data_IF_475109518630
#
_entry.id   IF_475109518630
#
_cell.length_a   1.000
_cell.length_b   1.000
_cell.length_c   1.000
_cell.angle_alpha   90.00
_cell.angle_beta   90.00
_cell.angle_gamma   90.00
#
_symmetry.space_group_name_H-M   'P 1'
#
loop_
_entity.id
_entity.type
_entity.pdbx_description
1 polymer ?
#
# COMPACT_ATOMS: atom_id res chain seq x y z
N UNK A 1 17.06 -29.96 15.17
CA UNK A 1 16.96 -29.56 13.75
C UNK A 1 15.23 -29.28 13.49
N UNK A 2 14.86 -28.53 13.69
CA UNK A 2 12.99 -28.18 13.09
C UNK A 2 12.67 -27.92 11.65
N UNK A 3 12.11 -29.26 11.72
CA UNK A 3 11.92 -29.77 10.20
C UNK A 3 10.29 -28.73 9.38
N UNK A 4 10.84 -28.18 8.98
CA UNK A 4 9.62 -27.32 7.69
C UNK A 4 8.92 -28.43 7.12
N UNK A 5 7.90 -28.53 7.17
CA UNK A 5 6.72 -28.91 6.50
C UNK A 5 6.95 -29.25 5.59
N UNK A 6 6.43 -29.90 4.39
CA UNK A 6 6.58 -30.00 2.99
C UNK A 6 5.21 -28.82 3.02
N UNK A 7 5.78 -27.68 2.29
CA UNK A 7 4.73 -27.02 2.12
C UNK A 7 4.48 -27.52 0.94
N UNK A 8 3.13 -27.55 0.39
CA UNK A 8 2.57 -27.75 -1.06
C UNK A 8 2.87 -26.45 -1.92
N UNK A 9 3.18 -26.72 -3.25
CA UNK A 9 3.03 -25.41 -4.28
C UNK A 9 1.91 -24.38 -4.08
N UNK A 10 1.11 -24.86 -3.83
CA UNK A 10 -0.49 -24.20 -3.28
C UNK A 10 -0.18 -23.19 -2.23
N UNK A 11 0.34 -23.98 -1.25
CA UNK A 11 0.57 -22.78 0.15
C UNK A 11 1.77 -21.65 0.11
N UNK A 12 2.47 -21.98 -0.86
CA UNK A 12 3.47 -20.69 -1.56
C UNK A 12 2.90 -19.80 -2.05
N UNK A 13 1.96 -20.46 -3.25
CA UNK A 13 1.47 -19.24 -3.77
C UNK A 13 0.45 -18.51 -3.03
N UNK A 14 0.16 -19.28 -2.40
CA UNK A 14 -1.57 -18.16 -1.42
C UNK A 14 -0.51 -17.24 -0.74
N UNK A 15 0.34 -17.67 0.09
CA UNK A 15 1.24 -17.11 0.97
C UNK A 15 1.44 -16.03 0.28
N UNK A 16 2.05 -16.26 -0.61
CA UNK A 16 2.92 -14.94 -1.79
C UNK A 16 1.93 -13.63 -1.98
N UNK A 17 0.40 -14.45 -2.90
CA UNK A 17 -0.30 -13.49 -3.07
C UNK A 17 -1.14 -12.41 -1.92
N UNK A 18 -0.80 -13.53 -0.65
CA UNK A 18 -1.86 -13.03 0.81
C UNK A 18 -0.87 -12.00 1.30
N UNK A 19 0.87 -12.12 1.54
CA UNK A 19 1.36 -11.57 2.68
C UNK A 19 2.49 -10.68 2.04
N UNK A 20 2.75 -11.22 0.32
CA UNK A 20 3.93 -10.38 -0.13
C UNK A 20 3.39 -9.27 -1.23
N UNK A 21 2.48 -10.17 -2.03
CA UNK A 21 3.13 -8.97 -3.27
C UNK A 21 1.61 -7.97 -2.90
N UNK A 22 1.70 -6.96 -3.68
CA UNK A 22 1.06 -5.77 -3.62
C UNK A 22 0.71 -5.31 -4.59
N UNK A 23 -0.75 -4.36 -4.76
CA UNK A 23 -1.47 -3.79 -5.97
C UNK A 23 -0.75 -2.76 -6.73
N UNK A 24 0.44 -2.19 -6.38
CA UNK A 24 1.33 -0.89 -6.57
C UNK A 24 2.46 -2.06 -7.23
N UNK A 25 2.68 -3.31 -7.41
CA UNK A 25 3.88 -4.16 -8.05
C UNK A 25 3.50 -4.18 -9.23
N UNK A 26 2.18 -4.24 -9.71
CA UNK A 26 1.85 -4.20 -11.02
C UNK A 26 2.43 -3.41 -12.20
N UNK A 27 2.48 -1.93 -11.90
CA UNK A 27 2.94 -0.45 -12.35
C UNK A 27 4.26 -1.09 -12.69
N UNK A 28 5.25 -1.20 -12.05
CA UNK A 28 6.81 -1.27 -12.18
C UNK A 28 6.82 -2.81 -13.65
N UNK A 29 7.62 -2.05 -14.58
CA UNK A 29 7.75 -3.14 -15.69
C UNK A 29 8.97 -4.09 -15.40
N UNK A 30 9.98 -3.39 -14.32
CA UNK A 30 11.13 -3.76 -13.90
C UNK A 30 11.22 -3.48 -12.65
N UNK A 31 9.88 -4.15 -11.85
CA UNK A 31 9.85 -4.79 -10.37
C UNK A 31 10.55 -6.55 -10.31
N UNK A 32 11.84 -6.70 -10.57
CA UNK A 32 12.44 -7.94 -10.52
C UNK A 32 12.16 -7.87 -8.79
N UNK A 33 11.57 -8.84 -8.79
CA UNK A 33 11.37 -9.40 -7.14
C UNK A 33 12.63 -9.57 -6.76
N UNK A 34 13.58 -8.58 -6.27
CA UNK A 34 14.27 -8.76 -5.55
C UNK A 34 14.49 -9.53 -4.20
N UNK A 35 15.37 -10.68 -4.11
CA UNK A 35 15.65 -11.32 -2.79
C UNK A 35 15.10 -10.29 -1.81
N UNK A 36 16.13 -8.96 -1.54
CA UNK A 36 15.73 -7.78 -1.33
C UNK A 36 14.36 -7.98 -0.82
N UNK A 37 13.31 -7.26 -1.69
CA UNK A 37 12.11 -7.03 -1.74
C UNK A 37 11.16 -7.99 -0.87
N UNK A 38 11.55 -9.42 -1.48
CA UNK A 38 10.86 -10.34 -0.76
C UNK A 38 11.81 -10.49 0.42
N UNK A 39 12.62 -10.64 1.25
CA UNK A 39 12.62 -10.77 2.45
C UNK A 39 12.28 -9.94 3.79
N UNK A 40 12.42 -8.15 2.51
CA UNK A 40 12.10 -7.36 3.85
C UNK A 40 10.49 -7.32 3.85
N UNK A 41 9.17 -7.99 2.89
CA UNK A 41 8.11 -8.41 3.34
C UNK A 41 7.76 -9.33 4.20
N UNK A 42 8.76 -10.44 4.01
CA UNK A 42 8.50 -11.75 4.39
C UNK A 42 8.97 -11.43 6.11
N UNK A 43 9.75 -10.34 5.96
CA UNK A 43 10.54 -9.96 7.75
C UNK A 43 9.01 -8.97 8.02
N UNK A 44 8.69 -8.14 7.16
CA UNK A 44 7.28 -7.66 7.95
C UNK A 44 6.23 -8.18 8.70
N UNK A 45 6.48 -9.20 7.36
CA UNK A 45 5.05 -10.46 7.91
C UNK A 45 5.46 -10.94 8.98
N UNK A 46 6.80 -11.54 9.53
CA UNK A 46 7.12 -12.31 10.98
C UNK A 46 7.02 -10.98 11.81
N UNK A 47 7.22 -9.89 11.75
CA UNK A 47 7.64 -9.15 12.85
C UNK A 47 6.14 -8.73 13.34
N UNK A 48 5.16 -8.62 12.28
CA UNK A 48 3.79 -8.55 12.84
C UNK A 48 3.31 -10.14 13.51
N UNK A 49 3.42 -10.99 13.00
CA UNK A 49 2.80 -12.42 13.92
C UNK A 49 3.68 -12.60 14.98
N UNK A 50 5.07 -11.94 15.27
CA UNK A 50 5.64 -11.94 16.65
C UNK A 50 4.96 -10.90 17.38
N UNK A 51 4.50 -9.59 17.05
CA UNK A 51 3.94 -9.28 17.66
C UNK A 51 5.42 -7.77 18.13
N UNK A 52 6.09 -7.80 17.24
CA UNK A 52 6.90 -6.84 17.24
C UNK A 52 6.28 -5.22 16.66
N UNK A 53 5.43 -5.56 15.62
CA UNK A 53 4.93 -4.69 15.01
C UNK A 53 3.61 -4.03 15.89
N UNK A 54 3.21 -3.02 16.63
CA UNK A 54 1.99 -2.69 17.03
C UNK A 54 0.81 -3.38 16.29
N UNK A 55 0.03 -4.11 17.25
CA UNK A 55 -1.42 -3.87 16.49
C UNK A 55 -2.54 -3.00 16.01
N UNK A 56 -2.02 -1.80 16.30
CA UNK A 56 -2.60 -0.77 15.66
C UNK A 56 -1.86 -0.84 14.39
N UNK A 57 -0.47 -0.38 14.20
CA UNK A 57 0.56 -0.29 12.80
C UNK A 57 0.03 -1.51 11.92
N UNK A 58 -0.12 -2.95 12.40
CA UNK A 58 -0.45 -3.98 11.74
C UNK A 58 -1.47 -3.64 10.89
N UNK A 59 -2.83 -3.34 11.53
CA UNK A 59 -4.41 -3.27 11.50
C UNK A 59 -4.12 -2.12 10.16
N UNK A 60 -3.08 -0.73 10.55
CA UNK A 60 -2.92 -0.18 9.29
C UNK A 60 -2.83 -0.28 7.98
N UNK A 61 -1.81 -1.04 8.24
CA UNK A 61 -0.97 -2.01 6.96
C UNK A 61 -1.60 -2.81 6.19
N UNK A 62 -2.50 -3.57 6.89
CA UNK A 62 -3.44 -4.11 6.30
C UNK A 62 -4.73 -3.70 5.69
N UNK A 63 -5.11 -2.48 6.34
CA UNK A 63 -5.82 -1.01 5.00
C UNK A 63 -5.43 -0.61 4.58
N UNK A 64 -3.89 -0.21 4.37
CA UNK A 64 -3.36 0.19 3.19
C UNK A 64 -3.39 -1.10 1.88
N UNK A 65 -2.93 -1.92 2.07
CA UNK A 65 -2.88 -2.65 1.31
C UNK A 65 -4.52 -3.34 0.69
N UNK A 66 -5.27 -3.20 1.50
CA UNK A 66 -6.85 -3.28 1.05
C UNK A 66 -7.74 -2.30 0.03
N UNK A 67 -6.83 -0.93 0.69
CA UNK A 67 -7.43 0.01 -0.22
C UNK A 67 -6.50 0.31 -1.45
N UNK A 68 -5.44 -0.09 -1.62
CA UNK A 68 -4.77 -0.07 -2.73
C UNK A 68 -5.14 -0.95 -3.80
N UNK A 69 -5.79 -2.39 -3.33
CA UNK A 69 -6.51 -3.55 -4.12
C UNK A 69 -7.43 -2.59 -5.21
N UNK A 70 -8.63 -1.94 -3.97
CA UNK A 70 -9.59 -1.10 -4.74
C UNK A 70 -9.53 0.29 -5.45
N UNK A 71 -8.02 0.62 -5.16
CA UNK A 71 -7.31 1.49 -6.25
C UNK A 71 -7.26 0.73 -7.63
N UNK A 72 -6.21 0.16 -7.64
CA UNK A 72 -5.93 -0.92 -8.81
C UNK A 72 -6.84 -1.43 -9.39
N UNK A 73 -8.21 -1.80 -8.80
CA UNK A 73 -9.52 -2.61 -9.33
C UNK A 73 -9.88 -1.30 -10.37
N UNK A 74 -10.13 -0.17 -9.43
CA UNK A 74 -10.59 0.98 -10.70
C UNK A 74 -9.50 1.42 -11.37
N UNK A 75 -8.49 1.86 -11.59
CA UNK A 75 -7.73 1.64 -12.50
C UNK A 75 -7.51 0.90 -13.69
N UNK A 76 -7.59 -0.49 -13.11
CA UNK A 76 -7.61 -1.47 -14.55
C UNK A 76 -9.12 -1.10 -15.27
N UNK A 77 -10.25 -0.68 -14.22
CA UNK A 77 -11.54 -0.02 -14.92
C UNK A 77 -11.57 0.21 -15.80
N UNK A 78 -10.80 2.06 -15.70
CA UNK A 78 -10.77 3.53 -16.09
C UNK A 78 -9.96 3.09 -17.73
N UNK A 79 -8.73 1.95 -17.81
CA UNK A 79 -8.03 1.41 -18.23
C UNK A 79 -8.29 0.57 -19.80
N UNK A 80 -9.32 -0.45 -19.03
CA UNK A 80 -10.31 -0.95 -20.43
C UNK A 80 -11.23 -0.45 -20.78
N UNK A 81 -11.85 0.55 -19.95
CA UNK A 81 -12.88 1.47 -21.27
C UNK A 81 -12.10 2.05 -21.71
N UNK A 82 -10.79 2.88 -22.05
CA UNK A 82 -9.99 3.53 -22.54
C UNK A 82 -9.58 2.35 -23.59
N UNK A 83 -9.27 1.60 -23.66
CA UNK A 83 -9.05 0.25 -24.65
C UNK A 83 -9.56 -0.24 -25.74
N UNK A 84 -11.40 0.07 -24.61
CA UNK A 84 -12.48 -0.44 -25.61
C UNK A 84 -13.12 0.15 -26.66
N UNK A 85 -12.46 1.67 -26.44
CA UNK A 85 -13.40 2.84 -27.64
C UNK A 85 -12.27 2.43 -28.63
N UNK A 86 -13.10 2.75 -29.81
CA UNK A 86 -12.12 2.67 -31.26
C UNK A 86 -11.03 3.56 -31.29
N UNK A 87 -10.06 2.84 -31.56
CA UNK A 87 -8.49 2.52 -31.80
C UNK A 87 -8.54 4.04 -32.29
N UNK A 88 -9.43 4.42 -33.15
CA UNK A 88 -9.38 6.20 -34.23
C UNK A 88 -10.29 7.07 -33.20
N UNK A 89 -10.59 6.92 -31.89
CA UNK A 89 -11.29 7.42 -30.76
C UNK A 89 -10.48 8.06 -29.35
N UNK A 90 -10.57 9.82 -29.83
CA UNK A 90 -9.78 9.83 -28.93
C UNK A 90 -10.06 9.90 -27.31
N UNK A 91 -9.35 9.55 -26.42
CA UNK A 91 -9.59 9.05 -24.95
C UNK A 91 -9.95 10.12 -24.69
N UNK A 92 -11.41 9.82 -23.65
CA UNK A 92 -11.86 11.14 -22.92
C UNK A 92 -11.23 11.78 -21.96
N UNK A 93 -10.64 12.83 -22.49
CA UNK A 93 -9.84 13.99 -21.22
C UNK A 93 -10.17 13.91 -19.66
N UNK A 94 -11.62 13.27 -19.36
CA UNK A 94 -12.17 13.04 -17.93
C UNK A 94 -11.41 11.59 -17.60
N UNK A 95 -11.48 10.93 -18.59
CA UNK A 95 -11.14 9.72 -17.84
C UNK A 95 -9.63 9.78 -17.50
N UNK A 96 -8.44 10.57 -18.49
CA UNK A 96 -7.17 10.78 -18.37
C UNK A 96 -7.19 11.31 -16.91
N UNK A 97 -8.16 12.64 -16.32
CA UNK A 97 -8.30 12.89 -15.41
C UNK A 97 -8.29 12.07 -14.18
N UNK A 98 -9.24 11.26 -13.91
CA UNK A 98 -9.29 10.02 -13.52
C UNK A 98 -8.54 9.49 -13.29
N UNK A 99 -7.69 8.74 -14.11
CA UNK A 99 -7.02 7.62 -13.91
C UNK A 99 -5.50 8.54 -13.27
N UNK A 100 -5.08 9.90 -13.57
CA UNK A 100 -4.07 10.79 -12.49
C UNK A 100 -4.28 10.42 -11.40
N UNK A 101 -5.57 10.63 -10.92
CA UNK A 101 -6.37 11.12 -9.32
C UNK A 101 -5.78 9.74 -8.91
N UNK A 102 -6.33 8.68 -9.73
CA UNK A 102 -6.11 7.18 -8.71
C UNK A 102 -4.32 6.27 -8.89
N UNK A 103 -3.68 6.94 -9.81
CA UNK A 103 -2.22 6.75 -9.45
C UNK A 103 -1.82 7.88 -8.28
N UNK A 104 -2.16 8.68 -8.34
CA UNK A 104 -1.87 9.84 -7.18
C UNK A 104 -2.75 9.63 -6.06
N UNK A 105 -3.69 8.43 -5.97
CA UNK A 105 -4.36 7.98 -4.51
C UNK A 105 -3.23 6.88 -4.05
N UNK A 106 -2.91 6.10 -5.08
CA UNK A 106 -1.54 4.52 -5.31
C UNK A 106 -0.55 5.04 -4.54
N UNK A 107 0.25 6.14 -5.43
CA UNK A 107 1.11 6.67 -4.67
C UNK A 107 1.55 7.16 -2.85
N UNK A 108 0.09 7.32 -2.73
CA UNK A 108 0.16 8.43 -1.20
C UNK A 108 -0.61 6.87 -0.43
N UNK A 109 -0.85 5.73 -0.84
CA UNK A 109 -1.11 4.65 0.13
C UNK A 109 0.14 4.15 0.02
N UNK A 110 1.18 3.93 -1.02
CA UNK A 110 2.56 2.90 -1.29
C UNK A 110 3.67 3.96 -0.12
N UNK A 111 3.08 5.03 -0.24
CA UNK A 111 4.40 6.05 0.57
C UNK A 111 4.23 5.99 1.70
N UNK A 112 2.82 5.80 2.65
CA UNK A 112 2.37 5.70 3.72
C UNK A 112 2.56 4.30 4.28
N UNK A 113 2.31 3.24 3.28
CA UNK A 113 2.98 1.95 3.96
C UNK A 113 4.31 1.56 3.86
N UNK A 114 5.20 2.68 3.25
CA UNK A 114 6.66 2.51 3.31
C UNK A 114 7.33 2.97 4.67
N UNK A 115 6.82 4.05 5.06
CA UNK A 115 6.87 4.46 5.79
C UNK A 115 6.67 4.03 6.75
N UNK A 116 5.34 3.12 7.16
CA UNK A 116 5.28 2.08 8.60
C UNK A 116 5.90 0.68 8.24
N UNK A 117 6.93 0.82 7.27
CA UNK A 117 7.61 -0.44 7.28
C UNK A 117 8.71 -0.42 7.81
N UNK A 118 9.55 0.85 8.00
CA UNK A 118 10.54 1.30 8.20
C UNK A 118 10.14 2.09 9.93
N UNK A 119 11.42 0.97 10.64
CA UNK A 119 11.13 1.45 12.06
C UNK A 119 11.17 2.67 12.34
N UNK A 120 12.30 3.66 11.67
CA UNK A 120 12.89 5.14 12.37
C UNK A 120 11.56 6.18 11.36
N UNK A 121 11.21 5.60 10.46
CA UNK A 121 10.22 6.18 9.41
C UNK A 121 8.70 6.58 10.40
N UNK A 122 8.58 5.13 10.70
CA UNK A 122 6.96 5.04 12.24
C UNK A 122 7.03 6.25 13.17
N UNK A 123 7.93 5.62 13.55
CA UNK A 123 8.66 6.60 14.55
C UNK A 123 8.15 7.90 14.25
N UNK A 124 9.00 8.68 13.53
CA UNK A 124 8.61 10.09 13.27
C UNK A 124 7.15 10.36 12.56
N UNK A 125 6.48 9.54 11.93
CA UNK A 125 5.02 9.86 11.27
C UNK A 125 4.42 10.13 12.28
N UNK A 126 4.91 9.18 13.59
CA UNK A 126 3.79 9.41 14.71
C UNK A 126 3.96 10.85 15.44
N UNK A 127 5.53 11.27 15.51
CA UNK A 127 5.58 12.28 15.92
C UNK A 127 4.90 13.55 15.21
N UNK A 128 5.14 13.24 13.98
CA UNK A 128 4.43 14.33 12.98
C UNK A 128 2.83 14.69 13.09
N UNK A 129 2.16 13.12 13.61
CA UNK A 129 0.51 13.32 14.08
C UNK A 129 0.12 13.81 15.19
N UNK A 130 1.54 13.56 15.99
CA UNK A 130 1.07 14.33 17.37
C UNK A 130 1.22 16.04 17.31
N UNK A 131 2.68 16.19 16.60
CA UNK A 131 2.35 17.57 16.33
C UNK A 131 1.03 18.58 15.73
N UNK A 132 0.55 17.87 14.43
CA UNK A 132 -0.43 18.20 13.61
C UNK A 132 -1.79 18.19 14.88
N UNK A 133 -1.69 16.98 15.87
CA UNK A 133 -3.17 17.26 16.56
C UNK A 133 -2.92 18.21 17.56
N UNK A 134 -1.83 18.59 18.05
CA UNK A 134 -1.39 19.71 19.02
C UNK A 134 -1.95 21.04 18.46
N UNK A 135 -1.34 21.46 17.41
CA UNK A 135 -1.59 22.24 16.38
C UNK A 135 -3.06 22.72 16.01
N UNK A 136 -3.79 21.93 15.45
CA UNK A 136 -4.93 21.94 15.67
C UNK A 136 -6.24 22.11 16.61
N UNK A 137 -5.75 21.54 17.32
CA UNK A 137 -6.09 21.76 19.17
C UNK A 137 -5.99 23.40 19.62
N UNK A 138 -4.87 23.52 19.17
CA UNK A 138 -4.36 25.36 19.77
C UNK A 138 -4.96 26.27 18.79
N UNK A 139 -5.29 25.59 17.24
CA UNK A 139 -6.12 26.37 17.01
C UNK A 139 -7.51 27.09 16.94
N UNK A 140 -8.19 25.41 17.48
CA UNK A 140 -9.31 25.36 17.70
C UNK A 140 -10.21 26.42 19.46
N UNK A 141 -8.47 26.20 19.95
CA UNK A 141 -8.96 26.91 21.22
C UNK A 141 -8.77 29.07 21.09
N UNK A 142 -7.87 28.99 20.01
CA UNK A 142 -7.64 30.60 19.35
C UNK A 142 -9.22 31.06 18.61
N UNK A 143 -9.76 30.39 18.12
CA UNK A 143 -11.11 30.52 16.94
C UNK A 143 -12.37 30.76 18.28
N UNK A 144 -12.41 29.90 19.37
CA UNK A 144 -13.24 30.25 20.33
C UNK A 144 -13.18 30.97 21.34
N UNK A 145 -12.07 31.64 21.69
CA UNK A 145 -12.30 33.04 22.43
C UNK A 145 -12.68 34.22 22.02
#
# INVERSE_FOLDING_TARGET
>A
MNYMKPYSKAYFFRFFFEHIWRAWDLEEENICYTGSLIAARFKLYQDIENGIIPAAVASELRSLVKKALSVRQEIERVEAIAEGEDPDSDIDQRDVVQLIKLHQQMEKLRSRYDSLQDPVLRMLSRDQQDIEWFECQDRRKRDHC
#
